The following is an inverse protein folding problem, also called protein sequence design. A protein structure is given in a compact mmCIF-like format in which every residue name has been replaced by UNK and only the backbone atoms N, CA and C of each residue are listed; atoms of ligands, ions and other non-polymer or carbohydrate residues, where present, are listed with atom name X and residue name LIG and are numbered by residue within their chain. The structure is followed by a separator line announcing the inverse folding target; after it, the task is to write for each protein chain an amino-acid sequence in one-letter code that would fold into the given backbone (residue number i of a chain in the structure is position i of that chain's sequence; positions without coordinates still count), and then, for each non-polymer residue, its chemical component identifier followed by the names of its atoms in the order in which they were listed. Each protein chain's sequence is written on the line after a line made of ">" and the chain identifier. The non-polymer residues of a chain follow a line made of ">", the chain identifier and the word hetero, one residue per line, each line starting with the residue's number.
data_IF_653406436217
#
_entry.id   IF_653406436217
#
_cell.length_a   1.000
_cell.length_b   1.000
_cell.length_c   1.000
_cell.angle_alpha   90.00
_cell.angle_beta   90.00
_cell.angle_gamma   90.00
#
_symmetry.space_group_name_H-M   'P 1'
#
loop_
_entity.id
_entity.type
_entity.pdbx_description
1 polymer ?
#
# COMPACT_ATOMS: atom_id res chain seq x y z
N UNK A 1 25.10 8.30 26.69
CA UNK A 1 24.03 7.57 25.61
C UNK A 1 23.98 7.83 24.37
N UNK A 2 24.09 6.82 23.42
CA UNK A 2 24.10 7.01 21.96
C UNK A 2 23.01 7.59 21.62
N UNK A 3 22.91 8.57 20.81
CA UNK A 3 22.13 9.00 20.45
C UNK A 3 21.84 8.91 19.07
N UNK A 4 20.78 7.28 19.15
CA UNK A 4 20.50 6.43 17.64
C UNK A 4 19.32 7.08 17.35
N UNK A 5 18.96 8.30 16.37
CA UNK A 5 18.40 8.32 15.30
C UNK A 5 17.06 7.87 15.61
N UNK A 6 16.10 8.65 16.53
CA UNK A 6 14.32 8.09 16.52
C UNK A 6 14.12 8.57 14.69
N UNK A 7 14.37 8.15 13.54
CA UNK A 7 13.77 8.60 12.51
C UNK A 7 12.15 9.15 12.66
N UNK A 8 12.20 10.19 12.13
CA UNK A 8 10.87 11.07 12.40
C UNK A 8 9.94 10.20 12.51
N UNK A 9 9.13 9.93 13.09
CA UNK A 9 7.84 8.40 13.06
C UNK A 9 7.02 9.43 11.64
N UNK A 10 7.12 8.24 11.28
CA UNK A 10 6.91 9.01 9.48
C UNK A 10 6.00 8.92 9.02
N UNK A 11 5.00 10.34 9.15
CA UNK A 11 3.80 10.11 8.06
C UNK A 11 3.63 9.21 7.35
N UNK A 12 2.83 8.67 7.00
CA UNK A 12 2.39 7.33 6.06
C UNK A 12 2.74 8.21 4.44
N UNK A 13 4.07 7.35 4.34
CA UNK A 13 4.98 7.79 2.95
C UNK A 13 3.40 7.83 2.04
N UNK A 14 3.53 8.90 1.73
CA UNK A 14 2.44 9.02 0.57
C UNK A 14 2.82 8.36 -0.61
N UNK A 15 2.12 6.75 -0.55
CA UNK A 15 1.89 5.83 -1.68
C UNK A 15 1.61 6.83 -2.56
N UNK A 16 1.58 6.98 -3.92
CA UNK A 16 1.13 7.48 -4.92
C UNK A 16 1.34 6.61 -5.83
N UNK A 17 0.44 6.43 -6.56
CA UNK A 17 0.09 5.23 -7.57
C UNK A 17 0.40 5.98 -8.59
N UNK A 18 1.81 5.67 -9.29
CA UNK A 18 2.23 6.33 -10.79
C UNK A 18 1.92 5.29 -11.66
N UNK A 19 1.34 5.94 -12.77
CA UNK A 19 1.32 5.58 -13.93
C UNK A 19 0.03 4.28 -14.12
N UNK A 20 -0.08 3.11 -14.76
CA UNK A 20 -1.49 2.31 -14.51
C UNK A 20 -1.56 1.59 -13.61
N UNK A 21 -2.48 1.94 -12.29
CA UNK A 21 -2.96 0.83 -11.53
C UNK A 21 -3.33 -0.18 -11.29
N UNK A 22 -3.86 -0.16 -12.92
CA UNK A 22 -4.74 -1.55 -13.16
C UNK A 22 -3.98 -2.83 -13.32
N UNK A 23 -2.44 -2.24 -13.77
CA UNK A 23 -2.13 -3.52 -13.88
C UNK A 23 -0.80 -3.71 -12.51
N UNK A 24 -0.90 -2.58 -11.62
CA UNK A 24 -0.07 -2.41 -10.56
C UNK A 24 -1.09 -3.32 -9.56
N UNK A 25 -2.52 -3.39 -9.47
CA UNK A 25 -3.60 -4.17 -8.93
C UNK A 25 -3.36 -5.48 -9.54
N UNK A 26 -3.71 -6.02 -10.85
CA UNK A 26 -3.21 -7.35 -11.22
C UNK A 26 -2.27 -7.95 -10.90
N UNK A 27 -1.36 -7.51 -10.98
CA UNK A 27 0.09 -7.96 -10.04
C UNK A 27 -0.27 -8.48 -8.49
N UNK A 28 -1.05 -7.33 -8.06
CA UNK A 28 -1.00 -8.00 -6.29
C UNK A 28 -2.15 -8.45 -6.13
N UNK A 29 -2.97 -8.47 -6.93
CA UNK A 29 -4.19 -9.67 -7.08
C UNK A 29 -3.88 -10.98 -7.08
N UNK A 30 -2.86 -10.96 -8.11
CA UNK A 30 -1.92 -12.37 -8.52
C UNK A 30 -1.08 -13.32 -7.40
N UNK A 31 -0.53 -11.75 -6.27
CA UNK A 31 0.07 -12.06 -5.31
C UNK A 31 -0.34 -12.65 -4.07
N UNK A 32 -1.74 -11.82 -3.99
CA UNK A 32 -2.54 -11.53 -2.98
C UNK A 32 -3.79 -12.03 -3.19
N UNK A 33 -4.34 -13.45 -3.44
CA UNK A 33 -5.81 -13.72 -3.75
C UNK A 33 -6.51 -13.99 -2.55
N UNK A 34 -6.37 -13.05 -1.30
CA UNK A 34 -7.09 -12.20 -0.37
C UNK A 34 -7.88 -10.91 -1.15
N UNK A 35 -7.14 -10.51 -1.77
CA UNK A 35 -7.66 -9.45 -2.44
C UNK A 35 -8.67 -9.17 -3.15
N UNK A 36 -9.68 -8.60 -3.66
CA UNK A 36 -10.56 -8.36 -4.35
C UNK A 36 -10.64 -7.34 -5.04
N UNK A 37 -11.15 -7.14 -6.70
CA UNK A 37 -11.12 -6.27 -7.39
C UNK A 37 -11.78 -5.07 -6.83
N UNK A 38 -12.76 -5.20 -5.72
CA UNK A 38 -13.57 -3.99 -4.89
C UNK A 38 -12.33 -3.41 -4.03
N UNK A 39 -11.39 -4.20 -3.28
CA UNK A 39 -10.30 -3.95 -2.51
C UNK A 39 -9.35 -2.87 -3.12
N UNK A 40 -9.32 -3.81 -4.43
CA UNK A 40 -8.11 -2.71 -5.70
C UNK A 40 -8.58 -2.01 -6.08
N UNK A 41 -10.17 -1.43 -6.10
CA UNK A 41 -10.47 -0.31 -6.88
C UNK A 41 -10.27 0.68 -6.38
N UNK A 42 -8.96 1.69 -6.92
CA UNK A 42 -8.08 3.04 -6.41
C UNK A 42 -9.04 3.79 -7.70
N UNK A 43 -8.99 5.16 -7.23
CA UNK A 43 -9.57 6.37 -7.99
C UNK A 43 -8.66 7.12 -7.84
N UNK A 44 -7.69 7.76 -8.90
CA UNK A 44 -6.60 8.88 -8.28
C UNK A 44 -7.39 9.75 -7.12
N UNK A 45 -6.29 10.24 -6.35
CA UNK A 45 -6.50 11.30 -5.17
C UNK A 45 -7.37 9.98 -3.73
N UNK A 46 -7.26 8.72 -3.80
CA UNK A 46 -7.86 8.29 -2.92
C UNK A 46 -6.83 7.08 -2.27
N UNK A 47 -5.61 7.62 -2.02
CA UNK A 47 -4.92 6.49 -1.88
C UNK A 47 -4.83 6.21 -0.58
N UNK A 48 -5.03 7.02 0.48
CA UNK A 48 -5.31 6.63 1.54
C UNK A 48 -6.61 5.46 2.21
N UNK A 49 -7.48 5.69 1.16
CA UNK A 49 -8.73 4.67 1.15
C UNK A 49 -8.34 3.52 0.64
N UNK A 50 -8.15 3.20 -0.87
CA UNK A 50 -7.03 2.02 -0.86
C UNK A 50 -6.34 1.43 0.09
N UNK A 51 -5.26 2.55 0.57
CA UNK A 51 -4.11 1.47 1.39
C UNK A 51 -5.04 0.68 3.07
N UNK A 52 -6.19 1.60 3.31
CA UNK A 52 -6.90 1.22 4.41
C UNK A 52 -7.70 0.09 4.13
N UNK A 53 -8.62 0.05 3.07
CA UNK A 53 -9.15 -1.57 2.51
C UNK A 53 -8.00 -2.17 2.13
N UNK A 54 -6.87 -2.36 1.17
CA UNK A 54 -5.90 -3.17 1.06
C UNK A 54 -5.65 -3.93 2.49
N UNK A 55 -4.95 -3.10 3.59
CA UNK A 55 -4.42 -3.27 4.91
C UNK A 55 -5.38 -4.04 5.40
N UNK A 56 -6.81 -3.58 5.77
CA UNK A 56 -7.97 -4.54 6.18
C UNK A 56 -7.93 -5.76 5.80
N UNK A 57 -7.86 -5.67 4.75
CA UNK A 57 -8.34 -7.15 3.63
C UNK A 57 -7.34 -8.37 3.92
N UNK A 58 -5.82 -7.42 3.77
CA UNK A 58 -4.46 -8.54 4.39
C UNK A 58 -4.13 -8.91 5.74
N UNK A 59 -5.09 -7.99 6.68
CA UNK A 59 -4.76 -8.04 8.37
C UNK A 59 -3.80 -7.16 8.39
N UNK A 60 -2.82 -6.63 7.52
CA UNK A 60 -1.58 -5.86 7.49
C UNK A 60 -1.95 -4.45 8.03
N UNK A 61 -0.54 -3.98 8.65
CA UNK A 61 -0.68 -2.28 9.27
C UNK A 61 -0.53 -1.67 8.02
N UNK A 62 -0.99 -0.09 7.53
CA UNK A 62 -1.27 0.97 6.85
C UNK A 62 0.91 0.63 6.31
N UNK A 63 1.67 0.84 7.12
CA UNK A 63 3.02 0.74 6.81
C UNK A 63 3.82 -0.81 6.38
N UNK A 64 2.91 -1.94 6.26
CA UNK A 64 3.47 -3.26 5.40
C UNK A 64 2.72 -3.07 4.71
N UNK A 65 1.67 -2.34 4.20
CA UNK A 65 0.15 -2.42 2.83
C UNK A 65 1.42 -2.00 1.88
N UNK A 66 1.58 -0.37 2.49
CA UNK A 66 2.82 0.39 1.73
C UNK A 66 3.86 -0.28 1.45
N UNK A 67 4.42 -0.95 2.47
CA UNK A 67 5.76 -1.61 1.62
C UNK A 67 5.25 -2.88 0.81
N UNK A 68 4.25 -3.60 1.14
CA UNK A 68 3.75 -4.73 0.00
C UNK A 68 4.05 -4.10 -1.33
N UNK A 69 3.50 -2.76 -1.50
CA UNK A 69 2.70 -2.16 -3.02
C UNK A 69 4.10 -1.85 -3.54
N UNK A 70 4.82 -1.23 -2.90
CA UNK A 70 6.03 -0.70 -3.12
C UNK A 70 6.80 -1.90 -3.75
N UNK A 71 7.21 -3.08 -3.12
CA UNK A 71 7.90 -3.84 -3.36
C UNK A 71 7.36 -4.44 -4.50
N UNK A 72 5.57 -4.70 -5.26
CA UNK A 72 5.54 -5.91 -5.62
C UNK A 72 5.04 -4.99 -7.62
N UNK A 73 5.23 -3.41 -6.72
CA UNK A 73 4.77 -2.79 -8.50
C UNK A 73 6.25 -1.69 -8.37
N UNK A 74 7.10 -1.84 -7.89
CA UNK A 74 8.19 -0.62 -8.01
C UNK A 74 9.37 -1.78 -7.99
#
# INVERSE_FOLDING_TARGET
>A
MTNENVKPATAPTPFKVKGDWSIQSDKLKAKFPTLTDDDLKFETGKEAELLGKVGKRLNKNLLETTAILEKEIY
#
